data_IF_362591668778
#
_entry.id   IF_362591668778
#
_cell.length_a   1.000
_cell.length_b   1.000
_cell.length_c   1.000
_cell.angle_alpha   90.00
_cell.angle_beta   90.00
_cell.angle_gamma   90.00
#
_symmetry.space_group_name_H-M   'P 1'
#
loop_
_entity.id
_entity.type
_entity.pdbx_description
1 polymer ?
#
# COMPACT_ATOMS: atom_id res chain seq x y z
N UNK A 1 -13.16 -7.41 13.70
CA UNK A 1 -13.67 -7.18 12.43
C UNK A 1 -12.98 -6.67 11.32
N UNK A 2 -13.24 -7.45 10.33
CA UNK A 2 -12.73 -6.79 8.88
C UNK A 2 -13.74 -6.12 8.12
N UNK A 3 -13.01 -5.10 8.04
CA UNK A 3 -13.82 -3.65 7.63
C UNK A 3 -13.59 -2.64 6.02
N UNK A 4 -12.29 -4.10 5.68
CA UNK A 4 -11.88 -4.08 4.37
C UNK A 4 -11.41 -5.31 3.74
N UNK A 5 -10.84 -5.41 2.42
CA UNK A 5 -10.12 -6.10 1.34
C UNK A 5 -9.71 -5.35 0.44
N UNK A 6 -8.78 -5.49 -0.10
CA UNK A 6 -8.59 -5.29 -1.50
C UNK A 6 -6.80 -6.29 -2.11
N UNK A 7 -7.09 -6.43 -3.59
CA UNK A 7 -6.65 -7.17 -4.16
C UNK A 7 -6.12 -6.84 -5.59
N UNK A 8 -5.03 -6.60 -5.53
CA UNK A 8 -4.54 -6.30 -7.10
C UNK A 8 -3.31 -7.21 -7.88
N UNK A 9 -3.23 -6.70 -8.94
CA UNK A 9 -1.97 -7.56 -9.72
C UNK A 9 -1.47 -6.43 -10.38
N UNK A 10 -0.06 -6.49 -10.52
CA UNK A 10 0.96 -5.39 -11.30
C UNK A 10 2.14 -6.04 -11.98
N UNK A 11 2.00 -6.07 -13.46
CA UNK A 11 3.20 -6.38 -14.33
C UNK A 11 4.27 -5.19 -14.49
N UNK A 12 5.22 -6.39 -14.18
CA UNK A 12 6.60 -5.42 -13.69
C UNK A 12 7.24 -4.83 -14.70
N UNK A 13 6.54 -5.52 -16.01
CA UNK A 13 6.81 -4.95 -17.39
C UNK A 13 6.17 -3.85 -17.59
N UNK A 14 4.78 -3.49 -17.29
CA UNK A 14 4.25 -2.55 -17.54
C UNK A 14 4.82 -1.13 -16.89
N UNK A 15 5.48 -1.18 -15.00
CA UNK A 15 6.34 -0.13 -14.78
C UNK A 15 7.63 0.06 -15.47
N UNK A 16 8.29 -0.57 -16.26
CA UNK A 16 9.64 -1.00 -16.99
C UNK A 16 9.00 0.12 -17.47
N UNK A 17 8.11 -0.12 -18.33
CA UNK A 17 7.66 0.92 -19.53
C UNK A 17 7.57 2.73 -18.95
N UNK A 18 6.53 2.39 -17.86
CA UNK A 18 6.17 3.73 -17.83
C UNK A 18 7.51 4.93 -16.53
N UNK A 19 8.84 3.76 -15.91
CA UNK A 19 9.61 4.35 -15.48
C UNK A 19 10.65 5.02 -17.10
N UNK A 20 10.77 3.82 -18.34
CA UNK A 20 10.98 4.35 -18.86
C UNK A 20 10.80 5.71 -19.81
N UNK A 21 9.22 6.10 -20.09
CA UNK A 21 8.49 6.83 -20.43
C UNK A 21 8.49 8.41 -19.51
N UNK A 22 8.57 7.97 -18.12
CA UNK A 22 7.86 9.08 -17.55
C UNK A 22 8.80 9.33 -16.10
N UNK A 23 9.70 8.24 -15.72
CA UNK A 23 10.80 8.69 -14.71
C UNK A 23 9.99 9.08 -13.50
N UNK A 24 11.24 10.21 -13.09
CA UNK A 24 10.68 10.99 -11.53
C UNK A 24 9.21 11.16 -11.71
N UNK A 25 8.94 11.76 -12.95
CA UNK A 25 7.11 12.32 -12.89
C UNK A 25 6.45 10.96 -12.23
N UNK A 26 6.45 10.32 -12.53
CA UNK A 26 5.48 8.86 -12.63
C UNK A 26 5.92 8.74 -10.48
N UNK A 27 7.18 8.15 -10.36
CA UNK A 27 7.76 7.95 -9.07
C UNK A 27 7.11 9.00 -8.08
N UNK A 28 7.67 10.27 -8.42
CA UNK A 28 7.11 11.49 -7.39
C UNK A 28 5.52 11.48 -7.19
N UNK A 29 4.79 10.88 -8.07
CA UNK A 29 3.42 10.62 -7.91
C UNK A 29 2.62 9.92 -7.17
N UNK A 30 3.10 8.34 -7.40
CA UNK A 30 3.27 7.22 -6.78
C UNK A 30 4.09 7.07 -5.62
N UNK A 31 5.06 7.10 -5.12
CA UNK A 31 5.85 6.25 -3.89
C UNK A 31 6.29 7.33 -3.04
N UNK A 32 6.51 7.16 -2.20
CA UNK A 32 7.08 8.01 -1.18
C UNK A 32 8.63 7.38 -0.87
N UNK A 33 9.14 8.58 -0.97
CA UNK A 33 10.73 8.59 -0.70
C UNK A 33 11.74 7.23 -0.25
N UNK A 34 10.85 7.17 1.37
CA UNK A 34 11.14 5.24 1.52
C UNK A 34 11.52 4.65 0.85
N UNK A 35 10.31 4.79 -0.10
CA UNK A 35 9.81 3.16 -0.86
C UNK A 35 10.69 3.49 -2.25
N UNK A 36 10.69 4.41 -2.80
CA UNK A 36 12.46 5.02 -3.59
C UNK A 36 13.48 4.61 -3.47
N UNK A 37 13.64 4.89 -2.10
CA UNK A 37 14.70 4.58 -1.81
C UNK A 37 15.28 3.05 -1.56
N UNK A 38 14.30 1.95 -1.07
CA UNK A 38 14.42 1.40 -0.75
C UNK A 38 14.30 -0.09 -2.28
N UNK A 39 13.56 0.56 -3.22
CA UNK A 39 13.85 0.29 -4.60
C UNK A 39 14.60 0.39 -5.17
N UNK A 40 14.99 1.54 -5.58
CA UNK A 40 16.23 1.68 -5.88
C UNK A 40 17.59 1.09 -5.66
N UNK A 41 17.81 0.80 -4.23
CA UNK A 41 18.55 -0.29 -3.68
C UNK A 41 18.75 -1.53 -4.44
N UNK A 42 17.92 -2.16 -4.72
CA UNK A 42 17.18 -3.68 -5.36
C UNK A 42 17.92 -3.23 -6.86
N UNK A 43 18.59 -4.38 -6.99
CA UNK A 43 18.85 -5.02 -8.67
C UNK A 43 17.32 -4.92 -9.91
N UNK A 44 16.82 -5.59 -9.29
CA UNK A 44 15.04 -6.00 -9.97
C UNK A 44 13.93 -4.71 -9.58
N UNK A 45 14.60 -3.31 -9.38
CA UNK A 45 13.92 -2.04 -9.14
C UNK A 45 12.04 -2.27 -9.59
N UNK A 46 12.31 -2.57 -10.89
CA UNK A 46 10.90 -2.52 -11.46
C UNK A 46 9.61 -3.42 -11.03
N UNK A 47 10.26 -4.39 -9.83
CA UNK A 47 9.80 -5.84 -9.58
C UNK A 47 9.08 -5.10 -8.34
N UNK A 48 9.96 -4.59 -7.65
CA UNK A 48 10.15 -3.72 -6.34
C UNK A 48 8.94 -2.91 -6.06
N UNK A 49 9.11 -1.73 -7.17
CA UNK A 49 7.56 -0.63 -7.66
C UNK A 49 6.61 -1.78 -7.62
N UNK A 50 6.76 -2.42 -8.59
CA UNK A 50 5.10 -3.56 -9.09
C UNK A 50 4.42 -4.20 -7.97
N UNK A 51 5.32 -4.63 -7.20
CA UNK A 51 4.77 -5.22 -5.76
C UNK A 51 4.02 -3.69 -4.82
N UNK A 52 4.85 -2.80 -4.54
CA UNK A 52 4.30 -1.44 -3.42
C UNK A 52 3.45 -1.20 -4.69
N UNK A 53 3.06 -1.10 -5.86
CA UNK A 53 2.52 -0.37 -6.55
C UNK A 53 1.04 -0.97 -6.54
N UNK A 54 1.11 -2.46 -6.61
CA UNK A 54 -0.09 -3.11 -6.50
C UNK A 54 -0.72 -3.09 -5.02
N UNK A 55 0.34 -2.97 -3.73
CA UNK A 55 0.00 -2.54 -2.46
C UNK A 55 -1.21 -1.56 -2.62
N UNK A 56 -0.43 -0.12 -2.99
CA UNK A 56 -0.79 0.39 -3.21
C UNK A 56 -2.79 0.51 -3.82
N UNK A 57 -2.95 0.30 -4.70
CA UNK A 57 -3.82 -0.17 -5.08
C UNK A 57 -4.66 -1.22 -4.57
N UNK A 58 -4.35 -2.35 -3.64
CA UNK A 58 -5.08 -2.81 -3.02
C UNK A 58 -5.76 -2.17 -1.65
N UNK A 59 -4.66 -1.57 -1.52
CA UNK A 59 -5.40 -0.33 -0.21
C UNK A 59 -6.45 0.31 -0.69
N UNK A 60 -6.25 0.87 -1.75
CA UNK A 60 -7.06 1.65 -2.22
C UNK A 60 -8.78 0.99 -2.26
N UNK A 61 -8.54 -0.19 -2.80
CA UNK A 61 -9.45 -0.82 -2.80
C UNK A 61 -10.18 -0.79 -1.34
N UNK A 62 -9.42 -1.74 -0.56
CA UNK A 62 -9.77 -1.92 0.92
C UNK A 62 -10.56 -0.94 1.74
N UNK A 63 -9.99 0.32 1.44
CA UNK A 63 -10.46 1.66 2.04
C UNK A 63 -12.15 1.82 1.31
N UNK A 64 -12.61 1.18 0.07
CA UNK A 64 -14.00 0.95 -0.42
C UNK A 64 -13.51 2.27 -1.79
N UNK A 65 -12.90 3.31 -1.68
CA UNK A 65 -13.07 4.41 -2.65
C UNK A 65 -12.09 4.73 -4.09
N UNK A 66 -11.04 3.62 -4.04
CA UNK A 66 -9.98 3.21 -5.06
C UNK A 66 -9.24 4.59 -4.78
N UNK A 67 -8.82 5.02 -5.93
CA UNK A 67 -8.44 6.74 -6.13
C UNK A 67 -9.08 7.38 -6.31
N UNK A 68 -10.20 7.87 -5.45
CA UNK A 68 -11.04 8.67 -5.68
C UNK A 68 -11.07 9.33 -4.40
N UNK A 69 -12.17 10.48 -3.77
CA UNK A 69 -12.29 10.82 -2.04
C UNK A 69 -11.19 11.55 -1.78
N UNK A 70 -10.55 11.93 -2.43
CA UNK A 70 -8.87 12.47 -1.90
C UNK A 70 -8.28 11.33 -1.56
N UNK A 71 -8.31 10.18 -1.64
CA UNK A 71 -7.28 9.18 -1.34
C UNK A 71 -6.25 9.19 -3.00
N UNK A 72 -4.82 9.00 -2.50
CA UNK A 72 -3.46 9.12 -3.62
C UNK A 72 -2.75 8.22 -3.05
N UNK A 73 -1.91 8.07 -3.82
CA UNK A 73 -1.12 6.82 -3.55
C UNK A 73 -0.38 6.98 -2.84
N UNK A 74 0.38 8.41 -2.87
CA UNK A 74 1.26 8.78 -1.81
C UNK A 74 1.15 8.64 -0.62
N UNK A 75 -0.39 8.53 -0.03
CA UNK A 75 -1.10 8.77 0.90
C UNK A 75 -1.21 7.04 1.33
N UNK A 76 -0.49 5.91 0.87
CA UNK A 76 -0.81 5.04 0.91
C UNK A 76 0.79 4.17 0.79
N UNK A 77 1.83 4.70 1.97
CA UNK A 77 3.16 3.94 2.12
C UNK A 77 3.19 2.69 2.44
N UNK A 78 4.26 2.03 1.71
CA UNK A 78 4.19 0.15 2.06
C UNK A 78 5.80 0.38 2.78
N UNK A 79 5.93 0.35 4.58
CA UNK A 79 6.57 0.15 5.17
C UNK A 79 6.83 -1.26 6.00
N UNK A 80 7.70 -1.87 6.29
CA UNK A 80 7.90 -2.54 7.00
C UNK A 80 8.15 -2.48 8.81
N UNK A 81 7.31 -3.61 9.62
CA UNK A 81 7.29 -3.57 10.97
C UNK A 81 8.41 -4.56 11.03
N UNK A 82 8.87 -3.99 12.37
CA UNK A 82 9.57 -4.60 13.23
C UNK A 82 9.75 -6.40 13.09
N UNK A 83 11.24 -6.64 12.54
CA UNK A 83 10.70 -8.23 12.48
C UNK A 83 10.61 -8.40 10.65
N UNK A 84 10.31 -7.42 9.59
CA UNK A 84 10.22 -7.48 7.95
C UNK A 84 8.68 -7.46 7.75
N UNK A 85 7.35 -7.80 8.69
CA UNK A 85 6.56 -7.80 7.88
C UNK A 85 5.72 -6.65 7.69
N UNK A 86 5.62 -6.39 6.34
CA UNK A 86 5.33 -5.18 5.87
C UNK A 86 3.75 -5.01 6.26
N UNK A 87 3.48 -3.77 6.25
CA UNK A 87 2.55 -3.22 6.66
C UNK A 87 2.50 -1.67 5.64
N UNK A 88 0.54 -1.03 6.01
CA UNK A 88 0.44 -0.02 5.28
C UNK A 88 0.62 1.41 5.82
N UNK A 89 1.60 2.53 5.82
CA UNK A 89 1.24 3.50 6.32
C UNK A 89 0.47 4.76 5.62
N UNK A 90 -0.91 5.18 6.39
CA UNK A 90 -1.84 6.15 5.39
C UNK A 90 -1.80 7.47 6.55
N UNK A 91 -1.39 8.37 5.31
CA UNK A 91 -1.38 9.77 5.37
C UNK A 91 -2.64 10.52 4.63
N UNK A 92 -2.57 11.81 5.13
CA UNK A 92 -3.68 12.72 4.29
C UNK A 92 -5.07 12.18 4.12
N UNK A 93 -5.66 12.32 3.06
CA UNK A 93 -6.86 11.82 2.57
C UNK A 93 -7.39 10.13 2.83
N UNK A 94 -6.09 8.99 2.47
CA UNK A 94 -6.21 7.86 3.14
C UNK A 94 -6.61 7.73 4.63
N UNK A 95 -5.94 8.40 5.38
CA UNK A 95 -6.13 8.53 6.45
C UNK A 95 -7.37 8.63 7.47
N UNK A 96 -7.68 9.97 6.74
CA UNK A 96 -9.18 10.55 6.56
C UNK A 96 -10.47 9.37 6.15
N UNK A 97 -10.03 9.08 5.37
CA UNK A 97 -11.01 7.96 4.81
C UNK A 97 -11.06 6.64 6.01
N UNK A 98 -9.42 5.98 6.18
CA UNK A 98 -9.69 5.35 7.07
C UNK A 98 -10.43 5.35 8.53
N UNK A 99 -10.10 6.93 9.26
CA UNK A 99 -11.08 7.57 10.38
C UNK A 99 -12.49 7.19 10.11
N UNK A 100 -13.13 7.74 9.00
CA UNK A 100 -14.10 7.51 8.53
C UNK A 100 -14.99 6.29 8.63
N UNK A 101 -14.44 5.25 8.37
CA UNK A 101 -15.10 3.90 8.22
C UNK A 101 -14.48 3.29 9.39
N UNK A 102 -14.01 3.69 10.75
CA UNK A 102 -13.40 3.01 11.71
C UNK A 102 -14.57 3.32 13.14
N UNK A 103 -15.09 2.12 13.39
CA UNK A 103 -16.29 2.10 14.32
C UNK A 103 -15.59 3.33 15.60
N UNK A 104 -16.67 3.81 16.27
CA UNK A 104 -16.06 4.36 17.24
C UNK A 104 -15.62 3.43 18.31
N UNK A 105 -14.55 3.92 18.82
CA UNK A 105 -13.67 3.11 20.02
C UNK A 105 -12.59 2.28 19.06
N UNK A 106 -12.47 2.20 18.00
CA UNK A 106 -11.51 1.30 17.14
C UNK A 106 -10.23 1.63 16.59
N UNK A 107 -9.69 1.10 16.46
CA UNK A 107 -8.58 1.54 16.06
C UNK A 107 -7.72 -0.15 14.54
N UNK A 108 -7.03 0.50 13.80
CA UNK A 108 -7.35 0.12 12.80
C UNK A 108 -6.18 -1.27 12.68
N UNK A 109 -6.10 -2.41 11.81
CA UNK A 109 -4.76 -3.10 12.10
C UNK A 109 -4.84 -3.51 10.17
N UNK A 110 -4.01 -2.97 9.74
CA UNK A 110 -3.37 -3.43 8.27
C UNK A 110 -2.58 -4.54 8.24
N UNK A 111 -3.07 -5.46 7.39
CA UNK A 111 -2.41 -6.87 7.04
C UNK A 111 -1.60 -6.48 5.95
N UNK A 112 -1.05 -7.22 5.39
CA UNK A 112 -0.16 -6.91 3.89
C UNK A 112 0.68 -8.14 3.55
N UNK A 113 -0.24 -8.72 2.65
CA UNK A 113 0.40 -9.78 1.67
C UNK A 113 1.17 -9.47 0.05
N UNK A 114 2.57 -9.99 0.05
CA UNK A 114 2.98 -9.34 -0.95
C UNK A 114 3.28 -10.47 -1.57
N UNK A 115 3.39 -10.89 -2.79
CA UNK A 115 4.28 -11.63 -3.67
C UNK A 115 4.40 -11.42 -5.12
N UNK A 116 5.17 -12.59 -6.08
CA UNK A 116 5.52 -11.84 -7.64
C UNK A 116 5.58 -13.96 -7.86
N UNK A 117 5.41 -13.51 -9.36
CA UNK A 117 5.56 -14.70 -10.11
C UNK A 117 5.26 -14.75 -11.51
N UNK A 118 6.58 -14.55 -11.69
CA UNK A 118 7.64 -14.19 -13.02
C UNK A 118 7.31 -12.48 -12.72
N UNK A 119 6.73 -12.04 -13.56
CA UNK A 119 6.93 -10.47 -13.87
C UNK A 119 5.59 -10.05 -12.89
N UNK A 120 4.53 -11.59 -12.80
CA UNK A 120 3.46 -10.69 -11.85
C UNK A 120 3.54 -10.40 -10.50
N UNK A 121 2.92 -9.01 -9.88
CA UNK A 121 3.09 -8.58 -8.50
C UNK A 121 2.07 -8.96 -8.20
N UNK A 122 1.71 -9.72 -7.10
CA UNK A 122 0.41 -9.21 -5.98
C UNK A 122 0.34 -8.70 -4.67
N UNK A 123 -0.54 -8.07 -4.48
CA UNK A 123 -0.73 -7.60 -3.09
C UNK A 123 -2.13 -8.04 -2.83
N UNK A 124 -2.23 -8.01 -1.21
CA UNK A 124 -3.70 -8.69 -0.61
C UNK A 124 -3.45 -7.67 0.17
N UNK A 125 -4.50 -6.35 0.87
CA UNK A 125 -5.05 -5.51 1.60
C UNK A 125 -6.20 -6.37 2.77
N UNK A 126 -5.57 -6.40 3.82
CA UNK A 126 -7.00 -6.82 4.89
C UNK A 126 -7.25 -5.63 6.14
N UNK A 127 -8.43 -4.89 5.81
CA UNK A 127 -7.99 -3.86 7.34
C UNK A 127 -9.05 -4.44 8.44
N UNK A 128 -8.34 -4.33 9.58
CA UNK A 128 -9.45 -5.06 10.22
C UNK A 128 -9.38 -3.93 11.90
N UNK A 129 -11.25 -3.30 12.02
CA UNK A 129 -11.21 -3.03 13.25
C UNK A 129 -11.09 -3.57 14.45
N UNK A 130 -9.92 -2.77 15.45
CA UNK A 130 -9.79 -3.66 16.65
C UNK A 130 -10.09 -2.67 17.81
N UNK A 131 -10.84 -3.08 19.23
CA UNK A 131 -10.82 -2.16 20.20
C UNK A 131 -9.66 -1.57 20.44
N UNK A 132 -10.11 0.17 20.63
CA UNK A 132 -8.71 0.69 21.06
C UNK A 132 -8.17 0.55 22.32
N UNK A 133 -6.64 0.15 22.41
CA UNK A 133 -5.99 -0.57 23.54
C UNK A 133 -5.88 -1.89 23.26
N UNK A 134 -6.42 -2.69 22.64
CA UNK A 134 -6.26 -4.56 22.16
C UNK A 134 -4.68 -4.66 21.83
N UNK A 135 -3.87 -5.89 22.08
CA UNK A 135 -3.17 -6.27 21.52
C UNK A 135 -3.01 -6.10 20.33
N UNK A 136 -2.19 -5.86 19.30
CA UNK A 136 -1.89 -5.61 17.59
C UNK A 136 -3.02 -4.47 17.49
N UNK A 137 -3.49 -3.31 18.12
CA UNK A 137 -3.88 -2.51 16.83
C UNK A 137 -2.76 -1.16 17.26
N UNK A 138 -2.52 -0.31 16.56
CA UNK A 138 -2.15 0.26 16.47
C UNK A 138 -0.53 -0.29 16.22
N UNK A 139 0.34 -0.42 15.20
CA UNK A 139 1.69 -0.66 14.64
C UNK A 139 2.87 0.53 15.16
#
# INVERSE_FOLDING_TARGET
MIIGLGSDLCDARRIAKVLERHGDRFLDRVFTAAERAKAESRANKAETYAKRFAAKEACSKALGTGLRAGVFWRDMGVVNLPGGRPTMKLTGGALARLKSILPAGHEARIDVSLTDEGPTAQAIVIITAIPAGSPGAAA
#
